data_IF_045580718474
#
_entry.id   IF_045580718474
#
_cell.length_a   1.000
_cell.length_b   1.000
_cell.length_c   1.000
_cell.angle_alpha   90.00
_cell.angle_beta   90.00
_cell.angle_gamma   90.00
#
_symmetry.space_group_name_H-M   'P 1'
#
loop_
_entity.id
_entity.type
_entity.pdbx_description
1 polymer ?
#
# COMPACT_ATOMS: atom_id res chain seq x y z
N UNK A 1 -18.48 -5.25 -10.68
CA UNK A 1 -18.57 -6.48 -11.04
C UNK A 1 -18.65 -6.67 -13.04
N UNK A 2 -17.92 -7.39 -13.64
CA UNK A 2 -18.34 -7.51 -14.79
C UNK A 2 -18.50 -8.49 -14.80
N UNK A 3 -19.83 -9.69 -16.02
CA UNK A 3 -19.82 -10.88 -16.04
C UNK A 3 -20.77 -10.74 -17.54
N UNK A 4 -20.07 -11.92 -18.54
CA UNK A 4 -20.98 -12.38 -19.35
C UNK A 4 -21.66 -13.46 -19.37
N UNK A 5 -23.14 -13.59 -19.62
CA UNK A 5 -24.13 -14.55 -18.99
C UNK A 5 -24.81 -15.29 -20.00
N UNK A 6 -25.25 -16.66 -20.12
CA UNK A 6 -25.89 -17.01 -21.45
C UNK A 6 -27.43 -16.32 -21.18
N UNK A 7 -28.21 -16.59 -21.82
CA UNK A 7 -29.57 -16.53 -21.62
C UNK A 7 -30.56 -17.05 -23.11
N UNK A 8 -31.65 -17.24 -22.78
CA UNK A 8 -32.58 -18.05 -23.88
C UNK A 8 -32.65 -16.92 -25.17
N UNK A 9 -32.20 -15.98 -25.34
CA UNK A 9 -32.34 -15.26 -26.59
C UNK A 9 -30.82 -14.62 -27.01
N UNK A 10 -31.05 -14.11 -26.41
CA UNK A 10 -29.11 -13.04 -26.70
C UNK A 10 -28.70 -13.23 -25.27
N UNK A 11 -27.13 -13.39 -25.34
CA UNK A 11 -26.25 -13.01 -24.28
C UNK A 11 -26.17 -11.80 -23.57
N UNK A 12 -26.17 -12.02 -22.05
CA UNK A 12 -26.35 -10.91 -21.21
C UNK A 12 -25.15 -10.40 -20.89
N UNK A 13 -25.03 -8.87 -20.66
CA UNK A 13 -23.79 -8.72 -19.57
C UNK A 13 -24.54 -7.96 -18.61
N UNK A 14 -23.99 -8.76 -17.33
CA UNK A 14 -24.37 -8.84 -16.05
C UNK A 14 -22.98 -7.59 -15.48
N UNK A 15 -23.62 -6.45 -15.03
CA UNK A 15 -22.77 -5.47 -14.86
C UNK A 15 -23.35 -5.05 -13.47
N UNK A 16 -22.34 -4.68 -12.35
CA UNK A 16 -22.54 -4.07 -10.57
C UNK A 16 -21.78 -3.14 -10.19
N UNK A 17 -22.17 -2.57 -9.72
CA UNK A 17 -21.18 -1.58 -9.14
C UNK A 17 -20.65 -2.24 -7.50
N UNK A 18 -18.93 -2.05 -7.84
CA UNK A 18 -18.35 -2.06 -6.72
C UNK A 18 -17.75 -1.64 -6.03
N UNK A 19 -16.84 -1.67 -5.11
CA UNK A 19 -15.92 -0.71 -3.96
C UNK A 19 -14.83 -1.99 -3.35
N UNK A 20 -13.80 -1.52 -3.10
CA UNK A 20 -12.59 -2.44 -2.57
C UNK A 20 -11.99 -1.35 -1.87
N UNK A 21 -11.34 -1.46 -0.92
CA UNK A 21 -10.04 -1.04 -0.41
C UNK A 21 -8.80 -1.39 -1.27
N UNK A 22 -7.84 -0.04 -1.21
CA UNK A 22 -6.92 -0.44 -2.07
C UNK A 22 -5.61 0.68 -0.73
N UNK A 23 -4.08 0.49 -0.64
CA UNK A 23 -3.14 1.23 -0.37
C UNK A 23 -3.05 2.66 -1.57
N UNK A 24 -3.11 3.61 -1.09
CA UNK A 24 -2.84 5.00 -1.41
C UNK A 24 -1.41 5.11 -2.07
N UNK A 25 -1.32 5.68 -3.47
CA UNK A 25 -0.38 5.77 -3.83
C UNK A 25 0.52 6.98 -3.15
N UNK A 26 1.66 6.80 -2.51
CA UNK A 26 2.08 7.79 -1.98
C UNK A 26 3.40 7.52 -1.26
N UNK A 27 4.60 8.53 -0.87
CA UNK A 27 5.87 8.02 -0.20
C UNK A 27 5.53 7.00 1.31
N UNK A 28 6.62 6.04 1.47
CA UNK A 28 6.44 5.37 2.18
C UNK A 28 6.71 5.88 3.43
N UNK A 29 7.31 7.27 3.65
CA UNK A 29 7.88 8.21 4.68
C UNK A 29 6.15 8.58 5.18
N UNK A 30 5.24 9.12 4.38
CA UNK A 30 3.82 9.77 5.03
C UNK A 30 3.05 8.21 5.13
N UNK A 31 3.24 7.46 4.55
CA UNK A 31 2.52 6.04 4.58
C UNK A 31 2.84 5.43 6.27
N UNK A 32 4.34 5.96 6.53
CA UNK A 32 4.60 4.88 7.89
C UNK A 32 3.56 6.46 8.99
N UNK A 33 4.09 7.81 8.64
CA UNK A 33 2.79 8.80 9.49
C UNK A 33 1.39 8.47 9.94
N UNK A 34 0.75 8.14 8.49
CA UNK A 34 -0.42 7.55 8.34
C UNK A 34 -0.72 6.20 9.61
N UNK A 35 0.24 5.25 9.44
CA UNK A 35 0.09 4.30 10.17
C UNK A 35 0.29 4.13 11.63
N UNK A 36 1.33 5.14 11.75
CA UNK A 36 1.88 5.50 13.38
C UNK A 36 1.21 6.33 14.13
N UNK A 37 -0.10 7.23 13.28
CA UNK A 37 -0.73 8.43 13.77
C UNK A 37 0.23 9.69 13.92
N UNK A 38 1.30 9.48 12.94
CA UNK A 38 2.22 10.90 13.49
C UNK A 38 1.59 12.28 12.59
N UNK A 39 1.42 13.16 13.14
CA UNK A 39 1.24 14.51 12.19
C UNK A 39 2.26 14.98 11.23
N UNK A 40 3.44 14.56 11.60
CA UNK A 40 4.47 15.21 10.91
C UNK A 40 5.85 14.55 11.25
N UNK A 41 6.72 14.12 10.21
CA UNK A 41 8.24 13.32 10.05
C UNK A 41 8.81 14.04 10.79
N UNK A 42 8.55 15.50 11.29
CA UNK A 42 9.94 16.20 12.36
C UNK A 42 9.18 16.01 13.65
N UNK A 43 8.52 15.11 13.91
CA UNK A 43 7.99 14.87 14.90
C UNK A 43 9.26 13.75 15.41
N UNK A 44 9.55 12.81 14.57
CA UNK A 44 9.76 11.58 14.57
C UNK A 44 11.68 11.68 14.11
N UNK A 45 12.03 12.99 15.55
CA UNK A 45 13.51 13.03 15.91
C UNK A 45 14.44 11.76 16.24
N UNK A 46 13.54 10.61 16.82
CA UNK A 46 14.26 9.76 17.09
C UNK A 46 13.93 8.51 16.73
N UNK A 47 15.24 7.40 16.54
CA UNK A 47 14.27 5.79 16.28
C UNK A 47 13.11 5.72 16.48
N UNK A 48 12.75 4.76 15.78
CA UNK A 48 11.49 4.26 16.06
C UNK A 48 11.29 3.20 17.05
N UNK A 49 10.57 3.00 18.24
CA UNK A 49 10.80 2.28 19.14
C UNK A 49 10.20 1.17 18.65
N UNK A 50 10.68 -0.09 19.15
CA UNK A 50 10.32 -1.47 19.16
C UNK A 50 8.84 -1.78 18.72
N UNK A 51 7.69 -1.22 19.34
CA UNK A 51 6.48 -1.53 19.46
C UNK A 51 5.89 -0.94 17.91
N UNK A 52 6.63 0.37 17.66
CA UNK A 52 6.24 1.22 16.75
C UNK A 52 6.79 0.81 15.22
N UNK A 53 7.89 -0.30 15.58
CA UNK A 53 9.02 -0.49 14.43
C UNK A 53 8.39 -1.74 13.60
N UNK A 54 7.38 -2.74 15.08
CA UNK A 54 6.31 -3.96 14.78
C UNK A 54 4.47 -3.30 14.25
N UNK A 55 4.40 -2.35 14.55
CA UNK A 55 2.99 -1.67 14.11
C UNK A 55 3.69 -1.83 12.67
N UNK A 56 4.46 -0.68 12.17
CA UNK A 56 4.87 -0.36 10.67
C UNK A 56 5.31 -1.70 9.83
N UNK A 57 6.25 -2.68 10.26
CA UNK A 57 6.56 -3.80 10.00
C UNK A 57 5.07 -4.65 9.47
N UNK A 58 4.03 -4.80 10.43
CA UNK A 58 2.97 -5.54 9.45
C UNK A 58 2.26 -4.59 8.50
N UNK A 59 2.62 -3.46 8.59
CA UNK A 59 1.28 -2.87 7.70
C UNK A 59 2.25 -2.71 6.07
N UNK A 60 3.60 -2.56 5.78
CA UNK A 60 4.13 -2.40 5.32
C UNK A 60 4.86 -3.82 4.28
N UNK A 61 4.78 -5.20 5.17
CA UNK A 61 5.36 -6.53 4.85
C UNK A 61 4.88 -7.05 3.54
N UNK A 62 5.06 -7.22 2.58
CA UNK A 62 4.74 -7.92 1.37
C UNK A 62 4.02 -6.92 0.52
N UNK A 63 3.73 -5.22 0.91
CA UNK A 63 3.35 -4.39 0.37
C UNK A 63 4.60 -4.19 -1.27
N UNK A 64 4.29 -3.44 -2.81
CA UNK A 64 5.02 -3.56 -3.58
C UNK A 64 5.57 -1.79 -3.36
N UNK A 65 6.58 -1.60 -3.45
CA UNK A 65 7.61 -0.11 -3.19
C UNK A 65 8.05 -0.26 -4.60
N UNK A 66 8.33 1.44 -4.73
CA UNK A 66 9.30 2.03 -5.54
C UNK A 66 10.35 2.90 -5.70
N UNK A 67 11.00 2.97 -5.75
CA UNK A 67 12.39 3.60 -5.75
C UNK A 67 12.43 4.68 -6.90
N UNK A 68 13.04 6.41 -6.07
CA UNK A 68 12.97 7.09 -6.16
C UNK A 68 14.12 8.49 -6.55
N UNK A 69 15.03 7.37 -6.05
CA UNK A 69 16.63 7.53 -6.37
C UNK A 69 17.37 7.56 -7.50
N UNK A 70 16.96 6.90 -8.34
CA UNK A 70 17.27 6.51 -9.48
C UNK A 70 17.05 7.19 -10.84
N UNK A 71 16.52 8.63 -10.86
CA UNK A 71 16.32 9.54 -11.88
C UNK A 71 14.86 8.74 -12.61
N UNK A 72 15.24 8.48 -13.66
CA UNK A 72 14.45 7.59 -14.72
C UNK A 72 13.87 6.42 -14.60
N UNK A 73 15.15 5.71 -13.93
CA UNK A 73 14.67 4.07 -13.91
C UNK A 73 14.10 3.96 -12.61
N UNK A 74 12.13 3.72 -12.52
CA UNK A 74 11.84 3.47 -11.52
C UNK A 74 11.28 1.84 -11.06
N UNK A 75 12.60 1.26 -10.15
CA UNK A 75 12.63 -0.15 -9.98
C UNK A 75 11.43 -0.29 -8.72
N UNK A 76 11.04 -1.34 -8.88
CA UNK A 76 9.87 -1.95 -8.01
C UNK A 76 10.25 -2.93 -6.92
N UNK A 77 10.04 -3.34 -5.65
CA UNK A 77 10.39 -3.60 -4.83
C UNK A 77 8.89 -4.66 -4.25
N UNK A 78 9.42 -5.96 -3.43
CA UNK A 78 8.39 -6.16 -2.77
C UNK A 78 9.24 -6.58 -1.20
N UNK A 79 8.69 -5.49 -0.21
CA UNK A 79 9.23 -5.59 0.66
C UNK A 79 8.98 -6.75 1.65
N UNK A 80 10.48 -7.48 2.23
CA UNK A 80 10.21 -8.57 2.63
C UNK A 80 10.32 -8.24 4.16
N UNK A 81 10.84 -6.89 5.20
CA UNK A 81 11.00 -7.11 6.22
C UNK A 81 11.63 -5.50 6.59
N UNK A 82 11.45 -5.00 7.82
CA UNK A 82 12.08 -4.29 8.26
C UNK A 82 13.19 -3.77 9.50
N UNK A 83 14.49 -3.63 8.86
CA UNK A 83 15.30 -3.64 9.57
C UNK A 83 15.29 -3.10 10.89
N UNK A 84 16.07 -4.13 12.10
CA UNK A 84 16.39 -3.44 13.31
C UNK A 84 17.49 -2.68 13.68
N UNK A 85 17.77 -1.54 14.46
CA UNK A 85 18.76 -0.80 14.66
C UNK A 85 19.60 -1.52 16.00
#
# INVERSE_FOLDING_TARGET
>A
HQSVRPSHWKMMLNIDVSATAFYKEQPVIDFMCEVLELTDVGEQKRPLTDSQRVKFTKEIKGLKVEITHCGSMRRKYRVCNVTRR
#
